data_IF_404186199511
#
_entry.id   IF_404186199511
#
_cell.length_a   1.000
_cell.length_b   1.000
_cell.length_c   1.000
_cell.angle_alpha   90.00
_cell.angle_beta   90.00
_cell.angle_gamma   90.00
#
_symmetry.space_group_name_H-M   'P 1'
#
loop_
_entity.id
_entity.type
_entity.pdbx_description
1 polymer ?
#
# COMPACT_ATOMS: atom_id res chain seq x y z
N UNK A 1 9.95 -19.36 -11.72
CA UNK A 1 10.25 -19.56 -10.63
C UNK A 1 10.42 -18.08 -10.16
N UNK A 2 9.36 -17.46 -9.48
CA UNK A 2 9.47 -15.72 -8.88
C UNK A 2 10.26 -16.35 -7.60
N UNK A 3 11.54 -15.63 -7.24
CA UNK A 3 11.92 -15.53 -6.25
C UNK A 3 11.20 -14.95 -5.19
N UNK A 4 10.76 -15.36 -3.92
CA UNK A 4 9.82 -14.66 -2.93
C UNK A 4 9.63 -13.31 -2.69
N UNK A 5 10.32 -12.34 -3.32
CA UNK A 5 10.55 -10.89 -3.72
C UNK A 5 9.30 -10.28 -4.07
N UNK A 6 8.50 -10.62 -4.64
CA UNK A 6 7.73 -9.82 -5.34
C UNK A 6 6.15 -10.10 -4.56
N UNK A 7 6.25 -10.51 -3.73
CA UNK A 7 4.96 -11.16 -3.05
C UNK A 7 4.84 -9.96 -1.78
N UNK A 8 3.66 -9.38 -1.52
CA UNK A 8 2.84 -8.28 -0.37
C UNK A 8 4.09 -8.72 0.91
N UNK A 9 4.36 -7.76 1.73
CA UNK A 9 5.31 -7.49 3.05
C UNK A 9 6.35 -8.03 2.69
N UNK A 10 7.12 -8.23 1.42
CA UNK A 10 8.07 -8.62 1.51
C UNK A 10 9.50 -7.49 2.12
N UNK A 11 9.05 -6.38 1.23
CA UNK A 11 9.52 -5.08 1.72
C UNK A 11 9.25 -4.87 3.19
N UNK A 12 8.54 -4.75 3.88
CA UNK A 12 8.45 -4.95 5.19
C UNK A 12 9.21 -5.41 5.92
N UNK A 13 9.51 -7.23 5.42
CA UNK A 13 10.62 -7.56 6.03
C UNK A 13 11.89 -7.32 5.81
N UNK A 14 12.67 -7.22 5.22
CA UNK A 14 13.86 -6.25 4.67
C UNK A 14 13.96 -5.03 5.52
N UNK A 15 13.20 -4.89 5.93
CA UNK A 15 12.91 -3.08 6.43
C UNK A 15 12.15 -3.29 7.84
N UNK A 16 12.16 -4.34 8.03
CA UNK A 16 12.00 -5.14 9.78
C UNK A 16 10.91 -4.02 10.43
N UNK A 17 9.51 -4.02 9.12
CA UNK A 17 8.41 -3.17 9.89
C UNK A 17 7.59 -4.40 10.67
N UNK A 18 7.91 -5.07 11.63
CA UNK A 18 7.30 -5.74 12.39
C UNK A 18 5.39 -6.14 11.69
N UNK A 19 5.00 -4.97 12.04
CA UNK A 19 3.51 -4.60 12.13
C UNK A 19 2.95 -4.16 10.68
N UNK A 20 3.34 -4.78 10.08
CA UNK A 20 3.05 -4.00 8.28
C UNK A 20 3.13 -4.70 7.10
N UNK A 21 2.65 -4.35 6.05
CA UNK A 21 3.39 -5.35 4.94
C UNK A 21 2.37 -6.41 4.84
N UNK A 22 1.46 -7.19 5.67
CA UNK A 22 0.60 -8.30 5.59
C UNK A 22 -0.87 -7.74 6.06
N UNK A 23 -2.24 -8.38 5.70
CA UNK A 23 -3.40 -8.05 6.01
C UNK A 23 -3.76 -9.15 7.25
N UNK A 24 -3.57 -8.97 8.25
CA UNK A 24 -3.52 -9.71 9.45
C UNK A 24 -3.82 -9.23 10.52
N UNK A 25 -4.79 -9.65 11.70
CA UNK A 25 -5.11 -9.38 12.69
C UNK A 25 -4.03 -9.07 13.50
N UNK A 26 -4.24 -7.82 14.35
CA UNK A 26 -3.07 -6.80 14.74
C UNK A 26 -2.15 -6.15 13.70
N UNK A 27 -2.04 -6.43 12.87
CA UNK A 27 -0.86 -5.23 11.87
C UNK A 27 -1.91 -4.09 11.65
N UNK A 28 -0.74 -3.11 11.37
CA UNK A 28 -1.65 -1.50 10.76
C UNK A 28 -2.56 -1.58 9.98
N UNK A 29 -3.16 -0.88 9.78
CA UNK A 29 -4.40 -0.93 8.48
C UNK A 29 -3.80 -0.15 7.55
N UNK A 30 -2.70 -0.37 7.05
CA UNK A 30 -2.03 0.12 5.90
C UNK A 30 -2.58 -0.43 4.42
N UNK A 31 -3.56 -0.38 3.76
CA UNK A 31 -4.61 -1.04 2.79
C UNK A 31 -4.62 -0.52 1.71
N UNK A 32 -4.62 -0.93 0.67
CA UNK A 32 -4.86 -0.29 -0.88
C UNK A 32 -5.93 -1.07 -1.79
N UNK A 33 -6.93 -0.50 -1.64
CA UNK A 33 -7.96 -1.26 -2.88
C UNK A 33 -8.46 -0.52 -4.05
N UNK A 34 -8.05 -1.43 -5.32
CA UNK A 34 -7.82 -1.13 -6.76
C UNK A 34 -8.05 -2.19 -7.31
N UNK A 35 -8.19 -1.54 -8.72
CA UNK A 35 -8.57 -3.17 -9.85
C UNK A 35 -7.22 -2.76 -10.56
N UNK A 36 -6.67 -3.89 -10.83
CA UNK A 36 -5.57 -4.28 -11.50
C UNK A 36 -5.86 -3.57 -13.14
N UNK A 37 -5.40 -2.64 -13.35
CA UNK A 37 -5.34 -2.04 -15.05
C UNK A 37 -4.04 -1.01 -15.24
N UNK A 38 -3.02 -2.33 -15.11
CA UNK A 38 -1.62 -1.98 -15.48
C UNK A 38 -0.99 -2.04 -16.59
N UNK A 39 -0.53 -1.41 -17.74
CA UNK A 39 0.23 -2.08 -19.32
C UNK A 39 1.36 -1.97 -19.14
N UNK A 40 2.38 -3.21 -18.99
CA UNK A 40 4.08 -3.06 -19.22
C UNK A 40 4.22 -1.75 -20.33
N UNK A 41 3.39 -1.83 -21.22
CA UNK A 41 3.65 -1.62 -22.55
C UNK A 41 3.87 0.33 -23.15
N UNK A 42 3.37 1.21 -21.43
CA UNK A 42 3.32 2.25 -21.57
C UNK A 42 3.64 2.68 -19.95
N UNK A 43 4.92 2.46 -20.08
CA UNK A 43 5.46 2.32 -18.53
C UNK A 43 4.96 4.10 -17.72
N UNK A 44 5.22 4.64 -16.69
CA UNK A 44 5.08 6.09 -16.50
C UNK A 44 3.66 6.77 -16.55
N UNK A 45 2.44 5.63 -16.96
CA UNK A 45 1.63 6.22 -16.97
C UNK A 45 0.66 6.80 -15.53
N UNK A 46 -0.34 7.56 -14.97
CA UNK A 46 -0.65 7.64 -13.98
C UNK A 46 -1.40 6.22 -13.84
N UNK A 47 -1.36 5.67 -12.35
CA UNK A 47 -2.31 4.97 -12.19
C UNK A 47 -3.51 4.86 -11.67
N UNK A 48 -4.41 4.48 -12.79
CA UNK A 48 -5.50 4.45 -13.06
C UNK A 48 -6.38 3.04 -11.93
N UNK A 49 -7.43 3.24 -11.42
CA UNK A 49 -7.75 2.04 -10.85
C UNK A 49 -7.66 1.99 -9.42
N UNK A 50 -7.58 2.84 -8.42
CA UNK A 50 -6.93 2.89 -7.16
C UNK A 50 -8.66 3.67 -6.58
N UNK A 51 -9.16 2.64 -6.08
CA UNK A 51 -10.39 3.19 -5.08
C UNK A 51 -10.41 3.30 -3.91
N UNK A 52 -9.52 3.39 -2.84
CA UNK A 52 -9.16 3.60 -1.85
C UNK A 52 -7.66 3.17 -1.44
N UNK A 53 -7.34 3.94 -0.29
CA UNK A 53 -6.26 3.96 0.62
C UNK A 53 -6.28 4.17 1.61
N UNK A 54 -5.89 3.50 2.56
CA UNK A 54 -5.74 3.49 4.36
C UNK A 54 -4.52 3.48 4.94
N UNK A 55 -3.81 4.97 5.63
CA UNK A 55 -3.18 4.90 6.23
C UNK A 55 -2.96 4.49 7.51
N UNK A 56 -2.84 3.58 8.50
CA UNK A 56 -2.57 2.94 9.83
C UNK A 56 -4.33 2.92 10.52
N UNK A 57 -5.28 2.69 9.01
CA UNK A 57 -6.72 2.83 9.27
C UNK A 57 -7.13 4.08 9.27
N UNK A 58 -6.38 5.73 8.56
CA UNK A 58 -7.18 6.65 8.38
C UNK A 58 -7.11 6.25 6.84
N UNK A 59 -8.42 6.92 6.65
CA UNK A 59 -8.45 7.18 5.31
C UNK A 59 -7.76 8.34 4.59
N UNK A 60 -7.28 7.36 3.18
CA UNK A 60 -6.19 8.77 2.76
C UNK A 60 -6.33 8.94 1.59
N UNK A 61 -7.21 8.41 0.63
CA UNK A 61 -7.23 8.53 -0.69
C UNK A 61 -8.94 7.73 -1.43
N UNK A 62 -9.81 8.74 -1.63
CA UNK A 62 -10.36 7.43 -2.37
C UNK A 62 -10.70 8.29 -4.05
N UNK A 63 -11.45 7.19 -4.44
CA UNK A 63 -11.31 7.20 -6.26
C UNK A 63 -11.25 8.88 -6.82
N UNK A 64 -11.81 9.65 -6.50
CA UNK A 64 -11.72 10.94 -6.86
C UNK A 64 -10.84 11.92 -6.33
N UNK A 65 -10.08 11.99 -5.01
CA UNK A 65 -9.27 12.79 -4.33
C UNK A 65 -8.62 12.31 -2.89
N UNK A 66 -6.93 12.89 -2.78
CA UNK A 66 -6.68 12.32 -1.39
C UNK A 66 -7.38 13.07 -0.29
N UNK A 67 -7.14 12.22 0.96
CA UNK A 67 -7.81 12.98 2.28
C UNK A 67 -6.89 14.21 3.01
N UNK A 68 -7.84 15.23 3.51
CA UNK A 68 -6.97 15.59 4.13
C UNK A 68 -6.62 15.16 5.48
N UNK A 69 -6.81 13.83 5.91
CA UNK A 69 -6.87 13.02 7.02
C UNK A 69 -4.85 12.75 6.67
N UNK A 70 -4.20 12.83 7.54
CA UNK A 70 -2.62 12.67 7.96
C UNK A 70 -2.37 11.63 9.28
N UNK A 71 -2.95 10.30 8.92
CA UNK A 71 -2.23 9.51 9.78
C UNK A 71 -0.99 8.30 9.71
N UNK A 72 -0.42 9.29 8.72
CA UNK A 72 1.48 8.99 8.59
C UNK A 72 1.88 8.84 9.84
N UNK A 73 3.07 8.00 9.81
CA UNK A 73 3.66 8.05 10.98
C UNK A 73 5.42 7.79 10.38
N UNK A 74 6.50 8.74 11.22
CA UNK A 74 7.38 8.40 10.70
C UNK A 74 8.17 7.14 11.32
N UNK A 75 8.19 6.26 10.54
CA UNK A 75 8.91 5.06 10.94
C UNK A 75 9.97 5.40 11.53
N UNK A 76 10.78 4.84 12.70
CA UNK A 76 12.02 4.29 13.24
C UNK A 76 12.80 3.13 13.78
N UNK A 77 14.13 3.45 13.13
CA UNK A 77 14.74 1.57 13.67
C UNK A 77 14.82 1.46 15.41
#
# INVERSE_FOLDING_TARGET
>A
MFDGLGAPGVPAEILKLETRGRLQPGMRADIAIFDERATQWQPNQTGVGMRHVFVNGGLAFTEDAPMETRSGQVLRA
#
